data_IF_896605441729
#
_entry.id   IF_896605441729
#
_cell.length_a   1.000
_cell.length_b   1.000
_cell.length_c   1.000
_cell.angle_alpha   90.00
_cell.angle_beta   90.00
_cell.angle_gamma   90.00
#
_symmetry.space_group_name_H-M   'P 1'
#
loop_
_entity.id
_entity.type
_entity.pdbx_description
1 polymer ?
#
# COMPACT_ATOMS: atom_id res chain seq x y z
N UNK A 1 -2.99 -26.04 -0.77
CA UNK A 1 -1.60 -25.98 -0.41
C UNK A 1 -0.91 -25.25 0.74
N UNK A 2 -0.35 -25.20 1.65
CA UNK A 2 -0.01 -24.12 2.78
C UNK A 2 1.33 -23.27 1.67
N UNK A 3 1.32 -22.45 1.72
CA UNK A 3 2.65 -21.80 1.30
C UNK A 3 3.55 -21.24 1.91
N UNK A 4 4.86 -21.78 2.55
CA UNK A 4 5.83 -21.74 3.43
C UNK A 4 7.08 -20.49 2.47
N UNK A 5 7.07 -19.45 3.52
CA UNK A 5 7.83 -18.45 3.52
C UNK A 5 9.71 -19.13 3.86
N UNK A 6 10.84 -18.63 3.44
CA UNK A 6 12.09 -19.48 3.79
C UNK A 6 12.43 -17.86 4.29
N UNK A 7 13.21 -17.34 5.04
CA UNK A 7 13.57 -16.70 5.60
C UNK A 7 15.39 -16.78 5.80
N UNK A 8 16.60 -16.85 5.77
CA UNK A 8 17.43 -17.28 5.84
C UNK A 8 17.95 -15.70 6.78
N UNK A 9 19.10 -16.31 7.89
CA UNK A 9 19.43 -15.41 8.66
C UNK A 9 20.57 -15.30 8.74
N UNK A 10 21.81 -14.24 8.07
CA UNK A 10 23.10 -13.88 8.23
C UNK A 10 23.81 -14.23 9.10
N UNK A 11 23.32 -13.90 10.65
CA UNK A 11 23.96 -14.44 11.96
C UNK A 11 22.81 -15.09 12.25
N UNK A 12 23.64 -16.67 12.35
CA UNK A 12 22.67 -17.69 13.21
C UNK A 12 22.50 -17.44 14.86
N UNK A 13 23.25 -16.24 15.39
CA UNK A 13 22.98 -15.89 16.78
C UNK A 13 21.60 -14.99 16.73
N UNK A 14 21.30 -14.68 15.85
CA UNK A 14 20.11 -14.05 15.87
C UNK A 14 18.42 -14.39 15.27
N UNK A 15 19.05 -16.02 14.88
CA UNK A 15 17.51 -16.60 14.43
C UNK A 15 16.59 -17.12 15.80
N UNK A 16 16.69 -16.88 16.77
CA UNK A 16 15.99 -16.77 17.95
C UNK A 16 14.84 -15.59 18.50
N UNK A 17 15.94 -14.79 17.98
CA UNK A 17 15.63 -12.98 18.29
C UNK A 17 14.28 -12.73 16.49
N UNK A 18 15.05 -13.38 15.55
CA UNK A 18 13.77 -12.86 14.38
C UNK A 18 12.52 -14.05 14.21
N UNK A 19 12.54 -15.21 15.42
CA UNK A 19 11.87 -16.15 15.50
C UNK A 19 10.93 -16.03 16.41
N UNK A 20 11.25 -15.35 17.67
CA UNK A 20 10.52 -15.10 18.55
C UNK A 20 9.43 -12.94 18.00
N UNK A 21 10.10 -12.59 17.20
CA UNK A 21 9.73 -11.07 16.37
C UNK A 21 8.38 -11.89 15.29
N UNK A 22 8.74 -12.70 14.71
CA UNK A 22 7.44 -13.29 13.86
C UNK A 22 6.43 -14.24 14.92
N UNK A 23 6.51 -14.26 15.69
CA UNK A 23 5.49 -15.16 17.20
C UNK A 23 5.05 -14.09 17.53
N UNK A 24 5.59 -12.96 17.45
CA UNK A 24 4.85 -11.57 18.75
C UNK A 24 4.40 -10.26 17.59
N UNK A 25 4.40 -10.93 16.54
CA UNK A 25 3.72 -9.90 15.46
C UNK A 25 2.37 -10.53 15.38
N UNK A 26 1.14 -9.76 14.96
CA UNK A 26 -0.12 -9.21 14.83
C UNK A 26 -0.61 -10.26 13.57
N UNK A 27 -0.03 -11.12 13.26
CA UNK A 27 0.23 -11.80 12.20
C UNK A 27 -0.49 -13.65 12.30
N UNK A 28 0.13 -14.09 13.89
CA UNK A 28 -0.66 -15.54 14.49
C UNK A 28 -0.43 -16.42 13.36
N UNK A 29 1.36 -16.40 13.08
CA UNK A 29 2.07 -17.15 12.41
C UNK A 29 3.38 -17.90 13.51
N UNK A 30 3.33 -19.32 12.92
CA UNK A 30 4.10 -20.27 13.87
C UNK A 30 5.54 -20.64 13.06
N UNK A 31 6.57 -20.06 13.17
CA UNK A 31 7.87 -19.94 12.75
C UNK A 31 8.26 -21.73 13.07
N UNK A 32 8.88 -22.31 11.83
CA UNK A 32 9.74 -22.84 11.94
C UNK A 32 11.59 -23.00 12.10
N UNK A 33 12.13 -23.27 12.95
CA UNK A 33 13.68 -23.09 12.83
C UNK A 33 14.49 -24.47 12.09
N UNK A 34 15.59 -24.47 11.36
CA UNK A 34 16.04 -25.31 10.88
C UNK A 34 17.70 -24.48 10.31
N UNK A 35 18.21 -24.64 11.96
CA UNK A 35 19.69 -24.10 11.26
C UNK A 35 19.36 -22.56 11.03
N UNK A 36 19.92 -22.02 10.07
CA UNK A 36 20.09 -20.30 9.62
C UNK A 36 18.84 -20.29 8.74
N UNK A 37 18.01 -21.23 8.57
CA UNK A 37 16.75 -21.28 7.89
C UNK A 37 15.44 -21.14 8.98
N UNK A 38 14.24 -19.96 8.79
CA UNK A 38 13.35 -20.09 9.50
C UNK A 38 12.18 -20.23 8.47
N UNK A 39 11.49 -21.10 8.29
CA UNK A 39 10.40 -21.59 7.97
C UNK A 39 9.10 -20.66 8.44
N UNK A 40 7.98 -20.48 7.75
CA UNK A 40 6.84 -19.39 8.07
C UNK A 40 5.90 -19.89 7.46
N UNK A 41 4.81 -21.44 7.87
CA UNK A 41 3.82 -21.69 7.32
C UNK A 41 3.02 -20.05 7.47
N UNK A 42 2.36 -20.25 6.17
CA UNK A 42 1.20 -19.47 5.99
C UNK A 42 -0.30 -19.87 5.91
N UNK A 43 -0.64 -20.19 7.25
CA UNK A 43 -2.16 -20.99 7.23
C UNK A 43 -2.88 -20.09 6.44
N UNK A 44 -3.92 -21.06 5.69
CA UNK A 44 -5.29 -20.71 4.92
C UNK A 44 -5.90 -19.44 6.12
N UNK A 45 -6.42 -18.57 5.24
CA UNK A 45 -7.09 -17.34 5.94
C UNK A 45 -7.98 -17.94 6.02
N UNK A 46 -8.97 -17.72 7.33
CA UNK A 46 -10.20 -17.94 7.26
C UNK A 46 -10.97 -16.60 6.91
N UNK A 47 -12.31 -16.73 6.06
CA UNK A 47 -13.34 -16.21 5.56
C UNK A 47 -13.13 -15.00 6.47
N UNK A 48 -13.80 -14.92 7.81
CA UNK A 48 -13.54 -13.72 8.76
C UNK A 48 -11.94 -12.73 8.31
N UNK A 49 -10.98 -13.44 8.70
CA UNK A 49 -9.96 -12.83 8.69
C UNK A 49 -9.62 -11.97 7.19
N UNK A 50 -9.89 -12.32 5.95
CA UNK A 50 -10.11 -12.39 4.80
C UNK A 50 -10.87 -10.97 4.75
N UNK A 51 -12.15 -11.06 5.54
CA UNK A 51 -13.11 -9.63 5.63
C UNK A 51 -12.31 -8.45 6.51
N UNK A 52 -11.83 -8.83 7.22
CA UNK A 52 -10.74 -8.24 7.85
C UNK A 52 -9.89 -7.22 6.85
N UNK A 53 -8.66 -8.41 6.61
CA UNK A 53 -8.13 -7.59 6.31
C UNK A 53 -8.55 -6.45 4.35
N UNK A 54 -10.02 -7.13 3.84
CA UNK A 54 -10.74 -6.49 2.85
C UNK A 54 -10.87 -4.87 3.35
N UNK A 55 -11.45 -4.80 4.66
CA UNK A 55 -11.53 -3.47 5.18
C UNK A 55 -10.09 -2.88 5.21
N UNK A 56 -8.88 -3.43 5.78
CA UNK A 56 -7.96 -2.63 5.55
C UNK A 56 -7.57 -2.14 4.46
N UNK A 57 -7.42 -2.71 3.42
CA UNK A 57 -7.16 -2.58 2.06
C UNK A 57 -7.93 -1.79 1.36
N UNK A 58 -9.45 -1.62 2.03
CA UNK A 58 -10.10 -0.36 1.36
C UNK A 58 -9.70 0.98 2.29
N UNK A 59 -9.62 0.52 3.69
CA UNK A 59 -8.81 2.10 4.32
C UNK A 59 -7.80 2.60 3.50
N UNK A 60 -6.61 1.46 3.31
CA UNK A 60 -5.58 2.56 2.83
C UNK A 60 -6.16 3.12 1.20
N UNK A 61 -6.44 2.56 0.68
CA UNK A 61 -6.70 2.92 -0.87
C UNK A 61 -7.45 4.49 -0.75
N UNK A 62 -8.38 4.63 0.35
CA UNK A 62 -9.52 6.04 0.75
C UNK A 62 -8.34 6.61 0.65
N UNK A 63 -7.61 6.35 2.05
CA UNK A 63 -6.30 7.14 2.88
C UNK A 63 -5.50 7.89 1.48
N UNK A 64 -5.12 6.65 0.36
CA UNK A 64 -4.62 6.80 -0.56
C UNK A 64 -5.16 7.95 -1.77
N UNK A 65 -6.47 7.98 -1.88
CA UNK A 65 -7.39 8.68 -2.52
C UNK A 65 -7.26 10.17 -2.02
N UNK A 66 -7.56 10.24 -0.42
CA UNK A 66 -7.36 11.71 0.23
C UNK A 66 -6.11 12.61 -0.26
N UNK A 67 -5.13 11.48 -0.17
CA UNK A 67 -3.31 12.25 -0.05
C UNK A 67 -3.87 12.46 -1.59
N UNK A 68 -3.76 12.25 -2.57
CA UNK A 68 -3.94 12.76 -4.22
C UNK A 68 -4.71 13.89 -4.68
N UNK A 69 -5.84 13.76 -3.82
CA UNK A 69 -6.75 15.18 -3.82
C UNK A 69 -6.05 15.99 -3.01
N UNK A 70 -5.20 15.99 -2.04
CA UNK A 70 -4.96 17.08 -1.11
C UNK A 70 -3.70 17.63 -2.42
N UNK A 71 -2.70 16.67 -2.83
CA UNK A 71 -1.51 16.85 -3.29
C UNK A 71 -2.08 17.86 -4.82
N UNK A 72 -3.18 17.44 -4.82
CA UNK A 72 -3.97 18.21 -6.39
C UNK A 72 -4.23 19.78 -5.62
N UNK A 73 -5.03 19.70 -4.62
CA UNK A 73 -5.67 21.20 -4.00
C UNK A 73 -4.26 22.12 -3.65
N UNK A 74 -3.00 21.12 -3.07
CA UNK A 74 -1.95 22.35 -3.08
C UNK A 74 -1.16 22.47 -4.44
N UNK A 75 -1.30 21.64 -5.40
CA UNK A 75 -0.77 22.43 -6.98
C UNK A 75 -1.65 22.93 -7.53
N UNK A 76 -3.12 22.79 -7.21
CA UNK A 76 -4.05 24.32 -8.14
C UNK A 76 -3.75 25.73 -7.32
N UNK A 77 -3.69 25.71 -6.20
CA UNK A 77 -3.40 26.70 -4.78
C UNK A 77 -2.05 27.36 -5.23
N UNK A 78 -1.08 26.83 -5.91
CA UNK A 78 0.49 27.14 -6.19
C UNK A 78 0.18 28.19 -7.65
N UNK A 79 -0.43 27.40 -8.36
CA UNK A 79 -0.47 27.59 -10.02
C UNK A 79 -1.42 29.05 -9.75
N UNK A 80 -2.73 29.27 -9.28
CA UNK A 80 -3.66 30.42 -9.07
C UNK A 80 -2.52 31.40 -8.34
N UNK A 81 -1.21 31.37 -7.33
CA UNK A 81 -0.84 31.94 -6.68
C UNK A 81 0.38 32.62 -7.98
N UNK A 82 0.76 31.86 -8.86
CA UNK A 82 1.58 32.45 -9.58
C UNK A 82 0.83 33.42 -10.58
N UNK A 83 -0.34 32.99 -11.09
CA UNK A 83 -1.20 33.61 -12.05
C UNK A 83 -1.18 35.29 -11.12
N UNK A 84 -2.00 35.17 -9.62
CA UNK A 84 -1.43 36.86 -9.08
C UNK A 84 -0.20 37.14 -9.08
N UNK A 85 0.86 36.76 -8.77
CA UNK A 85 1.72 37.34 -9.19
C UNK A 85 2.40 37.93 -10.57
N UNK A 86 1.66 37.18 -12.07
CA UNK A 86 1.74 37.35 -13.25
C UNK A 86 3.14 36.87 -13.90
N UNK A 87 3.41 35.64 -13.10
CA UNK A 87 4.60 34.87 -13.88
C UNK A 87 4.02 34.01 -14.52
N UNK A 88 2.72 33.66 -14.72
CA UNK A 88 1.89 32.65 -16.13
C UNK A 88 0.88 33.55 -16.12
N UNK A 89 0.61 33.02 -17.46
CA UNK A 89 -1.24 33.65 -18.57
C UNK A 89 -1.99 32.60 -17.89
N UNK A 90 -3.00 32.98 -17.55
CA UNK A 90 -4.72 33.27 -17.83
C UNK A 90 -4.86 31.22 -18.64
N UNK A 91 -4.11 31.26 -19.87
CA UNK A 91 -3.56 30.36 -20.48
C UNK A 91 -3.21 29.31 -20.50
N UNK A 92 -1.66 29.25 -19.64
CA UNK A 92 -1.20 28.47 -18.81
C UNK A 92 -1.69 28.51 -17.71
N UNK A 93 -2.45 28.44 -16.34
CA UNK A 93 -3.77 28.32 -15.44
C UNK A 93 -4.15 27.41 -15.91
N UNK A 94 -5.43 27.51 -16.96
CA UNK A 94 -5.92 26.78 -17.39
C UNK A 94 -5.41 25.15 -17.92
N UNK A 95 -4.25 25.42 -18.66
CA UNK A 95 -3.75 24.02 -19.24
C UNK A 95 -2.69 23.33 -17.87
N UNK A 96 -2.47 23.93 -17.13
CA UNK A 96 -1.87 23.73 -15.84
C UNK A 96 -3.05 22.69 -14.93
N UNK A 97 -3.99 23.41 -14.61
CA UNK A 97 -5.22 22.75 -13.76
C UNK A 97 -5.62 21.43 -14.64
N UNK A 98 -5.75 21.32 -15.99
CA UNK A 98 -6.46 20.05 -16.89
C UNK A 98 -5.19 19.01 -16.50
N UNK A 99 -4.13 19.56 -16.62
CA UNK A 99 -3.03 18.53 -16.68
C UNK A 99 -2.55 18.16 -14.78
N UNK A 100 -2.35 18.50 -14.31
CA UNK A 100 -3.44 18.15 -13.10
C UNK A 100 -4.35 17.32 -12.56
N UNK A 101 -5.49 17.73 -13.27
CA UNK A 101 -6.55 17.14 -13.16
C UNK A 101 -6.50 15.58 -13.71
N UNK A 102 -6.14 15.76 -15.15
CA UNK A 102 -5.28 14.31 -15.75
C UNK A 102 -4.66 13.20 -14.78
N UNK A 103 -3.86 13.81 -13.80
CA UNK A 103 -2.58 13.30 -13.21
C UNK A 103 -3.64 12.49 -11.84
N UNK A 104 -4.12 13.23 -11.41
CA UNK A 104 -4.58 13.16 -10.45
C UNK A 104 -6.10 11.84 -10.59
N UNK A 105 -6.80 11.92 -11.95
CA UNK A 105 -8.13 10.86 -12.35
C UNK A 105 -6.62 9.46 -12.96
N UNK A 106 -5.37 9.62 -13.34
CA UNK A 106 -4.67 8.73 -13.34
C UNK A 106 -4.10 7.87 -12.13
N UNK A 107 -3.99 8.34 -11.08
CA UNK A 107 -3.01 7.61 -10.12
C UNK A 107 -4.45 7.31 -9.06
N UNK A 108 -5.62 8.16 -9.18
CA UNK A 108 -6.75 7.27 -8.46
C UNK A 108 -7.23 6.26 -8.82
N UNK A 109 -7.27 6.31 -10.85
CA UNK A 109 -7.36 4.55 -11.28
C UNK A 109 -6.47 3.87 -10.90
N UNK A 110 -5.30 4.31 -10.71
CA UNK A 110 -4.20 2.93 -10.39
C UNK A 110 -4.71 2.77 -8.87
N UNK A 111 -4.90 3.36 -7.86
CA UNK A 111 -4.98 2.28 -6.20
C UNK A 111 -6.65 1.92 -6.70
N UNK A 112 -7.67 2.46 -7.80
CA UNK A 112 -8.57 1.20 -7.60
C UNK A 112 -8.48 0.04 -8.40
N UNK A 113 -7.36 -0.01 -9.72
CA UNK A 113 -6.62 -1.36 -9.82
C UNK A 113 -6.35 -2.03 -8.94
N UNK A 114 -5.32 -1.23 -8.16
CA UNK A 114 -4.31 -2.35 -7.12
C UNK A 114 -5.36 -2.75 -6.15
N UNK A 115 -6.66 -2.21 -5.84
CA UNK A 115 -7.56 -2.37 -4.48
C UNK A 115 -8.00 -3.58 -5.51
N UNK A 116 -8.70 -3.53 -6.48
CA UNK A 116 -9.36 -4.13 -7.06
C UNK A 116 -8.36 -5.85 -7.06
N UNK A 117 -7.25 -5.87 -7.51
CA UNK A 117 -6.19 -6.89 -7.58
C UNK A 117 -6.22 -7.68 -6.14
N UNK A 118 -6.07 -6.73 -5.30
CA UNK A 118 -5.59 -7.08 -3.33
C UNK A 118 -6.59 -7.77 -3.07
N UNK A 119 -8.00 -7.54 -3.62
CA UNK A 119 -9.71 -7.84 -2.97
C UNK A 119 -9.67 -9.32 -3.70
N UNK A 120 -9.72 -9.35 -5.04
CA UNK A 120 -9.18 -10.31 -5.89
C UNK A 120 -8.53 -11.38 -5.69
N UNK A 121 -7.25 -11.70 -4.77
CA UNK A 121 -6.17 -12.16 -4.50
C UNK A 121 -6.85 -12.71 -2.93
N UNK A 122 -7.05 -11.32 -2.13
CA UNK A 122 -7.28 -11.90 -1.02
C UNK A 122 -8.81 -13.25 -0.61
N UNK A 123 -9.51 -12.93 -1.58
CA UNK A 123 -10.98 -13.89 -1.61
C UNK A 123 -10.20 -15.67 -2.54
N UNK A 124 -9.81 -15.62 -3.27
CA UNK A 124 -9.03 -16.78 -3.98
C UNK A 124 -8.36 -17.45 -3.24
N UNK A 125 -7.57 -16.92 -2.32
CA UNK A 125 -6.65 -17.73 -1.43
C UNK A 125 -7.51 -18.92 -0.28
#
# INVERSE_FOLDING_TARGET
>A
MARTLAITVFDRTLAPAVEKAIMASDLGLNPSSAGAIIRVPLPPLTEERRKDLIKVVRGDAEQGRVSIRNIRRDANDKIKALLKDKEISEDDERRSQDEIQKLTDMFIKKIDEALTLKEAELMEF
#
